data_IF_030490169784
#
_entry.id   IF_030490169784
#
_cell.length_a   1.000
_cell.length_b   1.000
_cell.length_c   1.000
_cell.angle_alpha   90.00
_cell.angle_beta   90.00
_cell.angle_gamma   90.00
#
_symmetry.space_group_name_H-M   'P 1'
#
loop_
_entity.id
_entity.type
_entity.pdbx_description
1 polymer ?
#
# COMPACT_ATOMS: atom_id res chain seq x y z
N UNK A 1 -1.70 -8.18 -2.11
CA UNK A 1 -1.91 -6.49 -2.96
C UNK A 1 -0.62 -5.81 -3.38
N UNK A 2 0.16 -5.73 -2.45
CA UNK A 2 1.52 -5.28 -2.74
C UNK A 2 2.28 -5.88 -4.10
N UNK A 3 2.15 -7.17 -4.09
CA UNK A 3 3.14 -7.67 -4.88
C UNK A 3 2.56 -7.71 -6.54
N UNK A 4 1.32 -7.70 -6.38
CA UNK A 4 -0.21 -8.10 -6.92
C UNK A 4 -0.26 -6.54 -7.97
N UNK A 5 0.44 -5.25 -7.57
CA UNK A 5 0.12 -4.18 -7.58
C UNK A 5 2.06 -4.16 -8.82
N UNK A 6 2.27 -5.18 -8.74
CA UNK A 6 3.76 -4.91 -8.71
C UNK A 6 5.21 -4.46 -8.21
N UNK A 7 5.05 -4.30 -6.94
CA UNK A 7 5.95 -3.71 -6.19
C UNK A 7 7.19 -4.75 -5.63
N UNK A 8 8.01 -4.46 -6.07
CA UNK A 8 9.48 -5.41 -6.08
C UNK A 8 10.48 -4.34 -5.83
N UNK A 9 10.72 -4.46 -4.12
CA UNK A 9 11.57 -3.67 -3.82
C UNK A 9 13.29 -4.04 -4.47
N UNK A 10 13.88 -2.71 -4.64
CA UNK A 10 15.29 -3.44 -5.70
C UNK A 10 16.26 -4.39 -5.15
N UNK A 11 16.34 -4.53 -3.58
CA UNK A 11 17.13 -5.16 -2.78
C UNK A 11 16.79 -6.75 -3.14
N UNK A 12 15.02 -6.97 -3.40
CA UNK A 12 14.62 -8.48 -3.52
C UNK A 12 15.36 -9.28 -4.93
N UNK A 13 15.73 -8.27 -5.83
CA UNK A 13 16.23 -8.56 -6.94
C UNK A 13 17.90 -8.78 -7.26
N UNK A 14 18.64 -8.29 -6.19
CA UNK A 14 19.93 -8.30 -5.94
C UNK A 14 20.98 -7.84 -6.65
N UNK A 15 21.86 -7.90 -6.95
CA UNK A 15 22.55 -7.29 -7.51
C UNK A 15 22.77 -6.59 -9.13
N UNK A 16 21.19 -6.91 -8.90
CA UNK A 16 20.54 -6.83 -10.76
C UNK A 16 20.14 -5.22 -10.61
N UNK A 17 21.08 -4.43 -11.29
CA UNK A 17 20.62 -3.35 -11.66
C UNK A 17 19.40 -3.30 -11.26
N UNK A 18 18.42 -1.33 -10.65
CA UNK A 18 16.93 -1.72 -10.65
C UNK A 18 16.76 -1.00 -11.52
N UNK A 19 15.41 -1.82 -12.54
CA UNK A 19 15.10 -1.95 -13.82
C UNK A 19 14.66 -0.06 -13.86
N UNK A 20 14.92 0.49 -15.17
CA UNK A 20 14.37 1.45 -15.44
C UNK A 20 13.00 2.17 -15.55
N UNK A 21 12.34 0.55 -15.36
CA UNK A 21 10.61 0.95 -15.02
C UNK A 21 10.47 0.30 -13.77
N UNK A 22 10.94 1.08 -12.17
CA UNK A 22 11.08 1.09 -11.25
C UNK A 22 9.69 2.19 -10.81
N UNK A 23 8.97 1.63 -9.61
CA UNK A 23 8.07 2.88 -9.24
C UNK A 23 8.52 3.53 -8.63
N UNK A 24 8.50 4.97 -8.42
CA UNK A 24 8.83 5.89 -7.80
C UNK A 24 8.04 5.74 -6.37
N UNK A 25 7.28 5.93 -6.47
CA UNK A 25 6.22 6.10 -4.91
C UNK A 25 5.10 4.86 -4.94
N UNK A 26 4.00 5.02 -3.80
CA UNK A 26 3.32 4.20 -3.15
C UNK A 26 2.29 5.01 -2.32
N UNK A 27 1.09 5.17 -2.27
CA UNK A 27 0.08 5.90 -2.20
C UNK A 27 -1.21 5.09 -1.35
N UNK A 28 -1.60 4.85 -0.54
CA UNK A 28 -2.49 4.68 0.15
C UNK A 28 -3.38 5.43 1.07
N UNK A 29 -4.78 6.09 -0.13
CA UNK A 29 -5.29 7.47 0.29
C UNK A 29 -6.89 6.74 1.48
N UNK A 30 -6.78 5.35 1.49
CA UNK A 30 -7.55 4.70 2.71
C UNK A 30 -7.00 4.45 3.91
N UNK A 31 -5.71 4.53 4.25
CA UNK A 31 -5.39 3.93 5.25
C UNK A 31 -5.00 3.67 6.12
N UNK A 32 -6.12 3.93 6.96
CA UNK A 32 -6.67 3.30 8.43
C UNK A 32 -5.87 3.00 9.48
N UNK A 33 -5.51 1.50 9.67
CA UNK A 33 -4.38 1.55 10.61
C UNK A 33 -2.91 1.20 10.29
N UNK A 34 -2.97 1.73 8.76
CA UNK A 34 -1.53 1.66 8.08
C UNK A 34 -1.25 0.54 7.22
N UNK A 35 -1.48 -0.60 7.76
CA UNK A 35 -0.54 -2.05 7.25
C UNK A 35 -0.13 -2.00 5.66
N UNK A 36 -1.34 -1.19 4.49
CA UNK A 36 -0.24 -1.58 3.82
C UNK A 36 1.08 -0.99 3.73
N UNK A 37 0.62 0.50 3.98
CA UNK A 37 1.67 1.57 3.94
C UNK A 37 2.76 1.44 4.61
N UNK A 38 2.80 0.52 5.88
CA UNK A 38 3.69 -0.12 6.58
C UNK A 38 4.43 -1.41 6.18
N UNK A 39 3.88 -1.94 5.92
CA UNK A 39 4.44 -3.23 4.86
C UNK A 39 4.99 -3.00 3.58
N UNK A 40 4.81 -1.87 3.14
CA UNK A 40 5.63 -1.15 2.07
C UNK A 40 6.32 -0.35 2.20
N UNK A 41 6.53 -0.01 3.63
CA UNK A 41 7.44 0.43 3.89
C UNK A 41 8.58 -0.37 4.48
N UNK A 42 8.25 -1.50 5.40
CA UNK A 42 9.12 -2.47 5.59
C UNK A 42 9.91 -3.11 4.65
N UNK A 43 8.97 -3.34 3.51
CA UNK A 43 9.60 -4.09 2.34
C UNK A 43 10.24 -2.88 1.47
N UNK A 44 10.18 -1.53 1.46
CA UNK A 44 11.60 -0.26 0.71
C UNK A 44 12.51 -1.07 1.63
N UNK A 45 12.38 -0.78 3.10
CA UNK A 45 13.90 -0.71 3.58
C UNK A 45 14.69 -2.41 4.39
N UNK A 46 14.21 -3.18 3.06
CA UNK A 46 14.22 -4.36 3.73
C UNK A 46 14.39 -5.39 4.52
N UNK A 47 12.86 -4.67 5.50
CA UNK A 47 13.23 -5.30 6.96
C UNK A 47 12.27 -6.68 6.79
N UNK A 48 12.70 -7.91 7.26
CA UNK A 48 12.24 -8.81 7.64
C UNK A 48 11.25 -9.05 7.94
N UNK A 49 9.88 -9.91 7.86
CA UNK A 49 8.47 -10.37 8.04
C UNK A 49 8.71 -11.12 9.98
N UNK A 50 8.20 -10.55 10.97
CA UNK A 50 8.73 -11.36 11.76
C UNK A 50 9.71 -10.81 12.64
N UNK A 51 10.66 -10.26 12.59
CA UNK A 51 11.76 -9.42 12.87
C UNK A 51 11.76 -8.61 14.06
N UNK A 52 10.63 -8.72 15.03
CA UNK A 52 10.16 -8.76 16.44
C UNK A 52 9.79 -9.60 17.02
N UNK A 53 9.45 -10.99 16.63
CA UNK A 53 9.82 -12.44 17.19
C UNK A 53 10.94 -12.53 18.20
N UNK A 54 10.49 -13.10 19.12
CA UNK A 54 11.60 -13.31 20.24
C UNK A 54 12.29 -15.14 20.15
N UNK A 55 11.74 -15.30 19.29
CA UNK A 55 11.90 -16.86 19.04
C UNK A 55 11.36 -17.77 17.39
N UNK A 56 11.90 -18.53 17.40
CA UNK A 56 11.57 -19.32 15.78
C UNK A 56 10.28 -19.61 16.35
N UNK A 57 9.64 -19.26 14.50
CA UNK A 57 8.51 -20.33 14.45
C UNK A 57 8.02 -21.72 14.33
N UNK A 58 9.38 -22.41 14.43
CA UNK A 58 9.77 -23.91 14.62
C UNK A 58 10.29 -24.21 15.91
N UNK A 59 9.62 -23.36 17.00
CA UNK A 59 10.42 -23.46 18.44
C UNK A 59 9.06 -25.01 18.94
N UNK A 60 9.67 -25.96 19.48
CA UNK A 60 9.53 -27.00 20.18
C UNK A 60 8.69 -28.14 19.22
N UNK A 61 9.56 -27.60 17.67
CA UNK A 61 9.24 -28.94 16.64
C UNK A 61 10.63 -29.38 16.44
N UNK A 62 10.58 -30.54 15.69
CA UNK A 62 12.03 -31.35 14.96
C UNK A 62 12.57 -30.38 14.25
N UNK A 63 12.08 -28.90 13.25
CA UNK A 63 12.51 -28.55 12.60
C UNK A 63 13.68 -27.11 13.72
N UNK A 64 13.65 -27.03 15.09
CA UNK A 64 14.23 -26.02 15.91
C UNK A 64 15.26 -26.13 15.23
N UNK A 65 15.75 -24.85 14.54
CA UNK A 65 17.40 -24.54 14.79
C UNK A 65 17.40 -22.99 15.11
N UNK A 66 17.59 -22.56 16.69
CA UNK A 66 17.70 -21.14 17.17
C UNK A 66 18.80 -20.72 16.98
N UNK A 67 19.51 -21.40 16.78
CA UNK A 67 21.25 -20.70 16.18
C UNK A 67 21.01 -20.15 14.48
N UNK A 68 20.55 -20.81 13.79
CA UNK A 68 20.46 -21.23 12.35
C UNK A 68 19.49 -19.52 12.14
N UNK A 69 18.24 -19.60 12.92
CA UNK A 69 17.10 -18.50 12.76
C UNK A 69 17.55 -17.09 13.39
N UNK A 70 18.40 -17.71 14.59
CA UNK A 70 19.14 -16.01 15.20
C UNK A 70 19.62 -15.54 14.30
N UNK A 71 21.17 -16.15 13.52
CA UNK A 71 21.72 -15.89 12.42
C UNK A 71 21.58 -15.22 11.18
N UNK A 72 20.53 -15.92 10.71
CA UNK A 72 19.34 -15.68 9.43
C UNK A 72 19.07 -14.36 9.54
N UNK A 73 18.03 -14.06 11.21
CA UNK A 73 17.58 -13.09 11.56
C UNK A 73 18.87 -12.07 11.67
N UNK A 74 19.72 -11.57 12.13
CA UNK A 74 20.79 -10.74 12.47
C UNK A 74 21.32 -10.36 10.81
N UNK A 75 21.47 -11.49 9.97
CA UNK A 75 21.65 -11.15 8.74
C UNK A 75 21.10 -10.24 7.51
N UNK A 76 19.50 -10.81 8.06
CA UNK A 76 19.21 -9.54 7.23
C UNK A 76 19.12 -8.66 7.71
N UNK A 77 18.71 -8.23 9.29
CA UNK A 77 18.47 -7.04 9.90
C UNK A 77 19.87 -5.77 9.31
N UNK A 78 21.07 -6.94 9.19
CA UNK A 78 22.30 -5.94 8.93
C UNK A 78 22.49 -5.58 7.40
N UNK A 79 21.37 -6.29 6.64
CA UNK A 79 20.92 -6.01 5.24
C UNK A 79 20.11 -4.94 5.17
N UNK A 80 19.45 -4.59 6.08
CA UNK A 80 18.49 -3.78 6.17
C UNK A 80 18.94 -2.64 6.29
N UNK A 81 19.99 -2.20 7.50
CA UNK A 81 20.54 -1.25 7.65
C UNK A 81 21.61 -0.41 6.79
N UNK A 82 22.24 -1.34 6.09
CA UNK A 82 22.53 -1.28 4.28
C UNK A 82 22.12 -0.72 3.57
N UNK A 83 20.56 -1.31 2.90
CA UNK A 83 19.66 -0.58 2.35
C UNK A 83 19.24 0.76 2.76
N UNK A 84 18.90 1.13 3.83
CA UNK A 84 18.62 2.22 4.90
C UNK A 84 19.34 3.62 4.51
N UNK A 85 20.92 3.08 4.56
CA UNK A 85 21.82 4.11 4.04
C UNK A 85 21.90 4.55 2.53
N UNK A 86 21.93 3.66 1.78
CA UNK A 86 21.27 3.84 0.41
C UNK A 86 20.25 4.21 -0.07
N UNK A 87 19.10 4.21 0.97
CA UNK A 87 17.60 4.91 0.70
C UNK A 87 17.59 6.40 0.62
N UNK A 88 19.33 6.81 0.74
CA UNK A 88 18.97 8.57 1.04
C UNK A 88 19.22 9.47 0.24
N UNK A 89 19.38 8.66 -1.24
CA UNK A 89 18.96 8.58 -2.71
C UNK A 89 17.97 8.65 -3.03
N UNK A 90 16.45 9.54 -2.51
CA UNK A 90 15.07 9.93 -2.98
C UNK A 90 14.42 9.22 -4.33
N UNK A 91 14.66 8.18 -4.20
CA UNK A 91 14.10 7.19 -5.44
C UNK A 91 12.60 6.81 -5.50
N UNK A 92 12.33 6.66 -3.53
CA UNK A 92 11.14 6.57 -3.63
C UNK A 92 10.44 6.77 -2.67
N UNK A 93 9.06 7.16 -2.28
CA UNK A 93 8.55 7.40 -1.35
C UNK A 93 6.98 6.71 -1.05
N UNK A 94 6.89 6.78 0.04
CA UNK A 94 5.51 6.05 0.21
C UNK A 94 4.48 7.18 1.05
N UNK A 95 3.22 7.57 0.87
CA UNK A 95 2.29 8.47 1.42
C UNK A 95 0.88 7.61 1.67
N UNK A 96 0.33 7.75 2.92
CA UNK A 96 -0.82 7.18 3.93
C UNK A 96 -1.34 8.15 3.94
N UNK A 97 -2.39 8.78 4.03
CA UNK A 97 -3.87 9.12 4.18
C UNK A 97 -4.98 8.29 4.82
N UNK A 98 -5.78 9.29 5.42
CA UNK A 98 -7.17 8.72 6.08
C UNK A 98 -7.42 10.04 6.61
N UNK A 99 -9.15 10.38 6.40
CA UNK A 99 -9.86 11.37 6.79
C UNK A 99 -10.38 11.21 8.52
N UNK A 100 -10.20 10.08 8.73
CA UNK A 100 -10.47 9.74 10.38
C UNK A 100 -9.12 10.04 11.36
N UNK A 101 -9.44 11.18 12.54
CA UNK A 101 -8.43 11.15 12.91
C UNK A 101 -7.40 10.05 14.21
N UNK A 102 -8.63 8.99 13.96
CA UNK A 102 -8.35 7.86 14.71
C UNK A 102 -7.47 7.33 13.92
N UNK A 103 -7.93 6.60 12.95
CA UNK A 103 -7.10 6.26 12.19
C UNK A 103 -5.45 6.66 11.88
N UNK A 104 -5.38 7.88 11.73
CA UNK A 104 -4.04 8.48 11.43
C UNK A 104 -3.41 8.15 12.60
N UNK A 105 -3.78 8.20 13.87
CA UNK A 105 -2.67 8.84 14.88
C UNK A 105 -2.85 6.38 15.15
N UNK A 106 -3.65 5.88 15.25
CA UNK A 106 -3.61 3.81 15.36
C UNK A 106 -2.08 4.00 13.98
N UNK A 107 -2.34 4.54 12.67
CA UNK A 107 -0.73 4.21 11.64
C UNK A 107 0.25 4.76 12.19
N UNK A 108 0.11 6.01 12.71
CA UNK A 108 1.24 6.70 13.76
C UNK A 108 2.19 5.74 14.83
N UNK A 109 0.99 4.90 15.33
CA UNK A 109 1.60 4.06 16.77
C UNK A 109 2.03 2.70 16.35
N UNK A 110 1.38 2.44 15.10
CA UNK A 110 1.74 1.32 14.25
C UNK A 110 2.63 1.19 13.54
N UNK A 111 3.46 2.29 12.76
CA UNK A 111 4.53 2.41 12.15
C UNK A 111 5.83 2.56 13.01
N UNK A 112 5.62 3.20 14.29
CA UNK A 112 6.31 3.68 15.37
C UNK A 112 6.94 1.97 15.52
N UNK A 113 5.95 1.40 16.07
CA UNK A 113 6.10 0.17 16.60
C UNK A 113 6.94 -1.03 14.90
N UNK A 114 6.44 -0.61 14.08
CA UNK A 114 7.39 -1.10 13.07
C UNK A 114 9.09 -0.74 12.86
N UNK A 115 9.17 0.40 13.47
CA UNK A 115 10.75 0.91 12.85
C UNK A 115 10.20 1.86 11.81
N UNK A 116 8.96 1.91 11.01
CA UNK A 116 9.55 2.08 9.77
C UNK A 116 8.80 3.89 9.62
N UNK A 117 8.58 4.32 10.85
CA UNK A 117 7.68 5.61 10.86
C UNK A 117 8.25 7.03 10.05
N UNK A 118 9.78 6.94 10.18
CA UNK A 118 10.55 8.05 9.62
C UNK A 118 11.05 7.75 8.01
N UNK A 119 10.17 7.12 8.05
CA UNK A 119 10.37 6.38 6.40
C UNK A 119 8.80 6.52 5.84
N UNK A 120 7.82 6.93 6.54
CA UNK A 120 6.36 6.98 5.70
C UNK A 120 5.85 8.29 5.58
N UNK A 121 5.21 9.25 4.52
CA UNK A 121 4.24 10.13 4.87
C UNK A 121 2.88 9.51 5.19
N UNK A 122 2.62 10.63 6.39
CA UNK A 122 1.28 10.23 7.04
C UNK A 122 0.66 11.66 7.16
N UNK A 123 -0.48 11.45 6.81
CA UNK A 123 -1.28 12.79 6.43
C UNK A 123 -3.13 12.56 6.92
N UNK A 124 -3.14 13.54 7.65
CA UNK A 124 -4.52 13.60 7.55
C UNK A 124 -5.69 14.03 6.84
N UNK A 125 -5.72 13.25 6.05
CA UNK A 125 -6.83 14.52 4.60
C UNK A 125 -7.77 13.12 3.96
N UNK A 126 -8.93 13.84 3.86
CA UNK A 126 -9.58 12.69 2.91
C UNK A 126 -8.88 12.93 1.58
N UNK A 127 -9.75 11.94 0.57
CA UNK A 127 -9.16 11.44 -0.47
C UNK A 127 -8.40 12.81 -1.44
N UNK A 128 -9.55 13.93 -1.30
CA UNK A 128 -9.36 15.25 -2.02
C UNK A 128 -8.13 15.84 -1.55
N UNK A 129 -7.76 15.85 -0.61
CA UNK A 129 -6.79 16.54 0.19
C UNK A 129 -5.38 15.85 0.29
N UNK A 130 -5.43 14.93 0.02
CA UNK A 130 -4.53 13.78 -0.51
C UNK A 130 -3.48 14.48 -1.40
N UNK A 131 -2.45 15.12 -0.81
CA UNK A 131 -0.91 15.77 -1.65
C UNK A 131 -0.92 15.48 -2.63
N UNK A 132 -0.62 14.16 -3.65
CA UNK A 132 -0.47 14.03 -4.75
C UNK A 132 -1.35 13.67 -5.47
N UNK A 133 -2.98 13.61 -4.76
CA UNK A 133 -4.03 14.16 -5.79
C UNK A 133 -4.46 15.26 -5.76
N UNK A 134 -4.19 16.37 -4.57
CA UNK A 134 -4.71 17.72 -5.06
C UNK A 134 -3.50 18.57 -5.62
N UNK A 135 -2.35 18.01 -5.47
CA UNK A 135 -1.41 19.05 -6.03
C UNK A 135 -0.16 17.76 -6.87
N UNK A 136 -1.11 17.18 -7.65
CA UNK A 136 -0.17 16.54 -9.14
C UNK A 136 0.99 16.87 -9.47
N UNK A 137 1.44 17.53 -9.59
CA UNK A 137 2.84 18.20 -9.42
C UNK A 137 3.53 17.91 -8.39
N UNK A 138 3.43 17.41 -7.44
CA UNK A 138 4.20 16.39 -5.89
C UNK A 138 3.87 15.22 -6.15
N UNK A 139 3.50 14.67 -7.24
CA UNK A 139 2.68 13.42 -7.12
C UNK A 139 4.46 12.33 -7.66
N UNK A 140 5.10 11.54 -7.68
CA UNK A 140 6.18 10.61 -7.87
C UNK A 140 5.49 10.54 -9.93
N UNK A 141 6.47 10.30 -10.47
CA UNK A 141 6.21 10.28 -12.70
C UNK A 141 5.67 8.89 -12.32
N UNK A 142 5.98 7.87 -11.73
CA UNK A 142 5.74 6.47 -11.51
C UNK A 142 4.79 5.81 -10.15
N UNK A 143 4.06 5.79 -10.27
CA UNK A 143 3.01 5.68 -8.42
C UNK A 143 2.15 4.44 -8.40
N UNK A 144 2.33 3.50 -7.23
CA UNK A 144 1.31 2.59 -7.21
C UNK A 144 0.37 2.93 -6.18
N UNK A 145 -1.13 2.59 -6.48
CA UNK A 145 -2.00 2.81 -5.54
C UNK A 145 -2.44 1.55 -5.03
N UNK A 146 -2.42 1.81 -4.18
CA UNK A 146 -2.56 0.24 -3.18
C UNK A 146 -3.15 0.14 -1.89
N UNK A 147 -4.80 0.55 -1.87
CA UNK A 147 -5.91 1.15 -0.98
C UNK A 147 -6.59 0.03 -0.79
N UNK A 148 -7.11 0.11 0.42
CA UNK A 148 -8.75 -0.73 0.88
C UNK A 148 -9.77 0.70 1.20
N UNK A 149 -10.34 0.99 0.06
CA UNK A 149 -11.36 2.02 0.64
C UNK A 149 -12.15 1.33 1.00
N UNK A 150 -13.22 2.31 1.82
CA UNK A 150 -14.37 1.89 2.41
C UNK A 150 -15.44 0.62 1.83
N UNK A 151 -15.53 -0.39 2.13
CA UNK A 151 -16.89 -1.42 1.64
C UNK A 151 -17.69 -1.81 2.07
N UNK A 152 -19.25 -1.92 2.06
CA UNK A 152 -19.94 -2.76 2.71
C UNK A 152 -20.90 -1.59 3.35
N UNK A 153 -21.97 -2.84 4.23
CA UNK A 153 -22.97 -2.03 5.23
C UNK A 153 -22.66 -1.01 6.44
N UNK A 154 -21.02 -1.01 6.40
CA UNK A 154 -20.75 -0.43 7.71
C UNK A 154 -20.53 0.89 8.24
N UNK A 155 -21.42 1.92 7.20
CA UNK A 155 -21.77 3.24 7.23
C UNK A 155 -22.90 3.29 7.87
N UNK A 156 -22.78 4.05 9.00
CA UNK A 156 -23.94 4.50 10.20
C UNK A 156 -25.51 3.82 9.69
N UNK A 157 -25.43 3.36 11.25
CA UNK A 157 -26.88 3.05 11.84
C UNK A 157 -28.18 4.42 11.58
N UNK A 158 -28.85 4.40 10.72
CA UNK A 158 -29.50 5.95 10.36
C UNK A 158 -29.08 6.67 9.25
N UNK A 159 -30.00 6.26 7.54
CA UNK A 159 -29.83 6.66 6.33
C UNK A 159 -28.81 5.96 5.33
N UNK A 160 -29.26 5.10 4.92
CA UNK A 160 -29.20 4.66 3.37
C UNK A 160 -27.39 4.36 2.93
N UNK A 161 -26.70 3.18 3.77
CA UNK A 161 -25.58 2.82 2.81
C UNK A 161 -25.83 1.19 1.83
N UNK A 162 -26.60 2.01 1.22
CA UNK A 162 -26.71 0.74 -0.06
C UNK A 162 -24.74 1.01 -0.50
N UNK A 163 -24.67 -0.12 -1.34
CA UNK A 163 -23.49 -0.20 -2.18
C UNK A 163 -23.54 1.30 -3.33
N UNK A 164 -25.07 1.76 -3.83
CA UNK A 164 -24.54 3.02 -4.12
C UNK A 164 -24.22 4.72 -2.96
N UNK A 165 -24.00 4.46 -1.76
CA UNK A 165 -23.78 5.51 -1.13
C UNK A 165 -22.27 5.41 -1.24
N UNK A 166 -21.71 4.61 -1.86
CA UNK A 166 -20.51 4.85 -2.12
C UNK A 166 -19.66 4.80 -3.45
N UNK A 167 -20.52 4.99 -4.28
CA UNK A 167 -20.16 5.10 -5.98
C UNK A 167 -19.27 6.60 -6.18
N UNK A 168 -20.11 7.59 -5.31
CA UNK A 168 -19.17 8.70 -5.22
C UNK A 168 -17.67 8.67 -5.16
N UNK A 169 -17.46 8.03 -4.07
CA UNK A 169 -15.99 7.76 -3.66
C UNK A 169 -15.32 7.11 -4.67
N UNK A 170 -15.91 6.20 -4.78
CA UNK A 170 -14.99 5.31 -6.05
C UNK A 170 -14.77 5.97 -7.16
N UNK A 171 -16.14 7.04 -7.96
CA UNK A 171 -15.67 7.65 -8.64
C UNK A 171 -14.83 8.83 -9.05
N UNK A 172 -14.61 9.08 -7.69
CA UNK A 172 -13.71 10.34 -7.38
C UNK A 172 -11.91 9.52 -7.24
N UNK A 173 -11.80 8.61 -6.55
CA UNK A 173 -10.31 8.28 -6.69
C UNK A 173 -10.40 7.38 -8.40
N UNK A 174 -11.27 7.04 -8.98
CA UNK A 174 -11.39 6.87 -10.62
C UNK A 174 -11.01 8.14 -11.44
N UNK A 175 -11.70 9.38 -11.30
CA UNK A 175 -11.43 10.38 -11.56
C UNK A 175 -9.68 10.91 -11.64
N UNK A 176 -9.47 10.86 -10.05
CA UNK A 176 -7.93 11.53 -9.36
C UNK A 176 -6.85 10.56 -10.27
N UNK A 177 -7.42 9.45 -10.09
CA UNK A 177 -6.21 8.26 -10.90
C UNK A 177 -6.16 8.23 -12.55
N UNK A 178 -7.52 8.77 -13.24
CA UNK A 178 -6.83 9.42 -14.31
C UNK A 178 -6.50 10.43 -15.09
N UNK A 179 -6.94 11.43 -14.12
CA UNK A 179 -6.23 12.84 -13.95
C UNK A 179 -4.63 13.09 -14.30
N UNK A 180 -3.96 12.25 -12.79
CA UNK A 180 -2.66 12.05 -13.08
C UNK A 180 -2.08 11.40 -13.85
N UNK A 181 -3.07 10.35 -14.48
CA UNK A 181 -2.53 9.79 -15.77
C UNK A 181 -2.18 10.05 -17.22
N UNK A 182 -3.37 11.31 -17.45
CA UNK A 182 -3.99 11.68 -18.61
C UNK A 182 -3.49 13.35 -18.76
N UNK A 183 -3.47 13.59 -17.19
CA UNK A 183 -3.51 15.19 -17.65
C UNK A 183 -2.15 15.76 -16.94
N UNK A 184 -1.36 14.81 -16.69
CA UNK A 184 -0.03 14.59 -15.67
C UNK A 184 1.17 13.96 -16.17
N UNK A 185 0.42 13.34 -16.90
CA UNK A 185 1.44 12.30 -17.93
C UNK A 185 2.16 10.99 -16.37
N UNK A 186 1.40 10.86 -15.48
CA UNK A 186 2.00 10.15 -14.65
C UNK A 186 1.96 8.41 -14.64
N UNK A 187 2.83 7.40 -14.82
CA UNK A 187 2.66 6.16 -15.00
C UNK A 187 1.91 5.67 -13.67
N UNK A 188 0.63 5.09 -13.76
CA UNK A 188 0.29 4.46 -13.00
C UNK A 188 -0.51 3.03 -12.55
N UNK A 189 -0.25 2.27 -11.77
CA UNK A 189 -0.66 0.98 -11.46
C UNK A 189 -1.23 1.25 -10.01
N UNK A 190 -1.79 -0.35 -9.82
CA UNK A 190 -3.03 0.02 -8.71
C UNK A 190 -3.67 -1.54 -8.09
N UNK A 191 -3.80 -1.43 -6.88
CA UNK A 191 -4.98 -2.53 -6.40
C UNK A 191 -5.92 -1.67 -5.63
N UNK A 192 -6.75 -2.20 -5.91
CA UNK A 192 -8.18 -1.63 -4.94
C UNK A 192 -8.51 -2.93 -4.57
N UNK A 193 -9.23 -3.11 -3.13
CA UNK A 193 -9.59 -4.27 -2.83
C UNK A 193 -11.23 -3.25 -2.37
N UNK A 194 -12.35 -4.48 -2.71
CA UNK A 194 -13.70 -3.77 -2.72
C UNK A 194 -14.48 -5.16 -2.43
N UNK A 195 -15.43 -4.61 -2.04
CA UNK A 195 -16.70 -5.46 -1.70
C UNK A 195 -17.84 -5.84 -2.55
N UNK A 196 -17.55 -5.19 -3.37
CA UNK A 196 -18.36 -4.64 -4.84
C UNK A 196 -17.58 -4.57 -5.97
N UNK A 197 -17.32 -5.59 -7.11
CA UNK A 197 -16.03 -4.88 -8.08
C UNK A 197 -17.27 -4.30 -9.12
N UNK A 198 -18.25 -3.95 -8.81
CA UNK A 198 -18.82 -3.59 -9.89
C UNK A 198 -18.99 -2.42 -9.57
N UNK A 199 -19.04 -1.69 -8.35
CA UNK A 199 -18.77 -0.21 -7.98
C UNK A 199 -17.60 0.26 -8.60
N UNK A 200 -16.05 -0.76 -9.30
CA UNK A 200 -15.29 -0.53 -9.35
C UNK A 200 -15.24 -0.65 -10.65
N UNK A 201 -16.00 -1.09 -11.89
CA UNK A 201 -16.27 -0.50 -13.00
C UNK A 201 -17.15 -0.10 -13.46
N UNK A 202 -17.94 0.80 -12.37
CA UNK A 202 -18.88 1.82 -12.62
C UNK A 202 -18.01 3.45 -12.31
N UNK A 203 -17.14 3.42 -11.82
CA UNK A 203 -16.06 4.74 -11.94
C UNK A 203 -15.77 5.38 -12.74
N UNK A 204 -16.45 5.05 -14.08
CA UNK A 204 -16.27 5.48 -15.47
C UNK A 204 -14.94 5.75 -15.99
N UNK A 205 -14.12 5.28 -15.33
CA UNK A 205 -12.44 5.79 -15.69
C UNK A 205 -12.51 4.45 -16.34
N UNK A 206 -11.56 4.28 -17.30
CA UNK A 206 -11.33 3.42 -18.51
C UNK A 206 -10.11 2.33 -18.30
N UNK A 207 -9.57 2.09 -17.29
CA UNK A 207 -9.06 0.70 -16.63
C UNK A 207 -9.10 -0.96 -17.55
N UNK A 208 -8.04 -1.25 -17.79
CA UNK A 208 -7.73 -2.41 -17.75
C UNK A 208 -7.90 -2.86 -16.70
N UNK A 209 -9.59 -3.59 -16.29
CA UNK A 209 -9.40 -3.86 -15.04
C UNK A 209 -9.53 -5.34 -14.91
N UNK A 210 -8.35 -6.12 -14.06
CA UNK A 210 -8.96 -7.81 -14.06
C UNK A 210 -8.90 -7.93 -12.67
N UNK A 211 -9.79 -8.45 -12.12
CA UNK A 211 -9.72 -9.18 -11.25
C UNK A 211 -8.31 -10.04 -10.20
N UNK A 212 -7.88 -9.63 -9.75
CA UNK A 212 -6.42 -10.48 -9.42
C UNK A 212 -6.92 -11.50 -8.43
N UNK A 213 -7.18 -10.92 -7.35
CA UNK A 213 -7.64 -12.39 -6.23
C UNK A 213 -8.85 -11.86 -5.39
N UNK A 214 -9.51 -13.18 -5.11
CA UNK A 214 -10.48 -13.12 -4.22
C UNK A 214 -10.59 -13.34 -2.63
N UNK A 215 -10.61 -13.09 -1.49
CA UNK A 215 -10.58 -13.40 -0.22
C UNK A 215 -11.50 -13.08 1.21
N UNK A 216 -11.56 -13.37 1.75
CA UNK A 216 -12.18 -12.56 2.86
C UNK A 216 -11.53 -11.60 3.96
N UNK A 217 -12.64 -10.35 3.92
CA UNK A 217 -11.75 -9.70 5.25
C UNK A 217 -12.84 -9.50 6.16
N UNK A 218 -12.79 -10.24 7.62
CA UNK A 218 -14.23 -10.28 8.32
C UNK A 218 -14.97 -10.37 8.12
N UNK A 219 -14.93 -11.79 7.06
CA UNK A 219 -16.29 -12.50 6.98
C UNK A 219 -16.52 -11.98 5.36
N UNK A 220 -16.43 -10.99 5.15
CA UNK A 220 -17.12 -10.30 3.74
C UNK A 220 -16.15 -10.79 2.62
N UNK A 221 -16.52 -10.91 2.00
CA UNK A 221 -16.19 -11.59 0.44
C UNK A 221 -15.60 -10.47 -0.42
N UNK A 222 -14.54 -9.89 -0.92
CA UNK A 222 -13.59 -8.76 -1.34
C UNK A 222 -12.56 -9.86 -2.28
N UNK A 223 -12.47 -8.15 -3.43
CA UNK A 223 -12.06 -8.90 -4.72
C UNK A 223 -10.95 -7.63 -4.78
N UNK A 224 -9.96 -7.54 -5.04
CA UNK A 224 -8.66 -7.00 -5.96
C UNK A 224 -8.92 -6.96 -7.00
N UNK A 225 -9.33 -5.79 -7.42
CA UNK A 225 -9.39 -4.87 -8.74
C UNK A 225 -7.83 -3.89 -8.81
N UNK A 226 -7.31 -5.21 -9.74
CA UNK A 226 -5.84 -4.37 -10.61
C UNK A 226 -6.15 -3.20 -11.92
N UNK A 227 -5.88 -1.82 -11.80
CA UNK A 227 -5.88 -1.29 -13.02
C UNK A 227 -4.45 -1.20 -13.02
N UNK A 228 -4.14 -0.25 -14.84
CA UNK A 228 -3.02 0.20 -15.06
C UNK A 228 -3.16 0.99 -15.92
N UNK A 229 -2.39 2.15 -15.87
CA UNK A 229 -2.96 3.63 -16.63
C UNK A 229 -1.70 4.36 -17.11
N UNK A 230 -1.72 4.73 -18.13
CA UNK A 230 -0.33 5.60 -18.72
C UNK A 230 1.00 5.22 -18.90
N UNK A 231 0.70 3.98 -19.46
CA UNK A 231 1.78 3.42 -20.15
C UNK A 231 1.76 3.70 -21.71
#
# INVERSE_FOLDING_TARGET
MLFTAGWTPSWALGDKMVPDNSWQGLVDPFCGSGTIAIEGTAMMLGLPPGRFRNCSPFQGTLLEDSKKWSSEVRKSLAAADINRQQLDNKLFSISASDRDSGSIEATKVNAKKAGVLKALIIQRAPLSGQTWFETPSKSPRSLLVVTNPPFGKRVSSKSTSSTEGLLPLYQSLGKYAECLAREHERRLRGVVLTGDPELWLRTGAHFPSKTSFKTFHGGIKVSAMNFDLGS
#
